data_IF_037419176988
#
_entry.id   IF_037419176988
#
_cell.length_a   1.000
_cell.length_b   1.000
_cell.length_c   1.000
_cell.angle_alpha   90.00
_cell.angle_beta   90.00
_cell.angle_gamma   90.00
#
_symmetry.space_group_name_H-M   'P 1'
#
loop_
_entity.id
_entity.type
_entity.pdbx_description
1 polymer ?
#
# COMPACT_ATOMS: atom_id res chain seq x y z
N UNK A 1 -1.82 12.23 22.44
CA UNK A 1 -2.94 11.64 21.60
C UNK A 1 -2.76 10.93 20.25
N UNK A 2 -1.72 11.71 19.29
CA UNK A 2 -0.94 10.94 18.82
C UNK A 2 -1.06 9.37 18.24
N UNK A 3 0.26 9.13 19.20
CA UNK A 3 0.36 7.26 19.36
C UNK A 3 -0.55 6.60 19.07
N UNK A 4 -1.93 6.90 19.14
CA UNK A 4 -3.07 5.93 19.38
C UNK A 4 -3.91 6.12 18.21
N UNK A 5 -3.50 7.31 17.28
CA UNK A 5 -4.11 7.49 15.57
C UNK A 5 -3.38 6.67 14.99
N UNK A 6 -2.17 6.57 14.88
CA UNK A 6 -1.08 5.33 14.15
C UNK A 6 -1.19 3.67 14.03
N UNK A 7 -1.76 3.63 15.11
CA UNK A 7 -2.34 2.18 15.50
C UNK A 7 -2.98 1.45 14.97
N UNK A 8 -4.59 2.71 15.04
CA UNK A 8 -5.72 2.47 14.55
C UNK A 8 -5.32 2.67 12.86
N UNK A 9 -4.28 3.35 11.86
CA UNK A 9 -4.47 3.59 10.59
C UNK A 9 -3.77 2.11 9.84
N UNK A 10 -2.60 1.66 11.24
CA UNK A 10 -2.33 0.83 10.57
C UNK A 10 -2.83 -1.05 10.70
N UNK A 11 -4.08 -1.16 11.78
CA UNK A 11 -4.56 -2.10 12.22
C UNK A 11 -5.85 -2.04 11.06
N UNK A 12 -6.14 -0.61 10.69
CA UNK A 12 -7.46 -0.70 9.33
C UNK A 12 -6.89 -1.17 8.08
N UNK A 13 -5.47 -1.02 8.26
CA UNK A 13 -4.97 -1.48 6.88
C UNK A 13 -4.36 -2.35 6.96
N UNK A 14 -3.66 -3.63 7.40
CA UNK A 14 -3.79 -4.81 7.83
C UNK A 14 -5.50 -5.32 7.04
N UNK A 15 -6.22 -4.76 8.31
CA UNK A 15 -7.56 -5.31 8.11
C UNK A 15 -8.13 -5.25 6.12
N UNK A 16 -7.90 -4.12 5.37
CA UNK A 16 -8.12 -4.09 4.50
C UNK A 16 -7.25 -5.05 3.22
N UNK A 17 -6.08 -5.35 4.13
CA UNK A 17 -5.17 -6.19 2.98
C UNK A 17 -5.65 -7.44 3.04
N UNK A 18 -5.83 -7.96 4.29
CA UNK A 18 -6.80 -9.45 4.46
C UNK A 18 -8.16 -9.44 3.86
N UNK A 19 -8.44 -8.37 3.50
CA UNK A 19 -9.68 -8.48 2.41
C UNK A 19 -9.52 -8.52 1.19
N UNK A 20 -8.54 -8.53 0.51
CA UNK A 20 -7.67 -8.45 -0.79
C UNK A 20 -8.07 -9.77 -1.64
N UNK A 21 -8.85 -10.39 -2.56
CA UNK A 21 -8.50 -11.48 -2.92
C UNK A 21 -7.00 -11.81 -3.17
N UNK A 22 -6.77 -13.36 -3.60
CA UNK A 22 -5.48 -13.51 -4.33
C UNK A 22 -5.06 -13.22 -5.04
N UNK A 23 -5.74 -13.08 -5.63
CA UNK A 23 -5.29 -11.87 -7.07
C UNK A 23 -5.00 -10.15 -7.03
N UNK A 24 -6.06 -9.67 -6.36
CA UNK A 24 -5.64 -8.42 -5.74
C UNK A 24 -3.94 -8.26 -5.03
N UNK A 25 -3.81 -9.33 -4.06
CA UNK A 25 -2.91 -8.98 -2.91
C UNK A 25 -1.37 -9.64 -3.90
N UNK A 26 -1.38 -10.72 -4.54
CA UNK A 26 -0.46 -10.83 -5.66
C UNK A 26 -0.33 -9.65 -6.44
N UNK A 27 -0.76 -8.54 -7.47
CA UNK A 27 -0.78 -7.46 -7.50
C UNK A 27 0.18 -6.73 -7.12
N UNK A 28 -0.82 -6.18 -6.00
CA UNK A 28 -0.22 -5.44 -4.67
C UNK A 28 1.53 -5.38 -4.01
N UNK A 29 1.63 -7.00 -4.18
CA UNK A 29 3.11 -7.51 -3.58
C UNK A 29 3.96 -7.36 -5.21
N UNK A 30 3.70 -7.08 -5.84
CA UNK A 30 4.37 -7.18 -7.62
C UNK A 30 4.70 -6.07 -7.83
N UNK A 31 3.57 -4.94 -7.47
CA UNK A 31 3.95 -3.03 -7.40
C UNK A 31 4.50 -3.01 -6.32
N UNK A 32 4.86 -3.23 -5.50
CA UNK A 32 5.34 -2.80 -4.51
C UNK A 32 7.00 -3.75 -4.62
N UNK A 33 7.20 -4.70 -4.84
CA UNK A 33 8.24 -5.27 -5.22
C UNK A 33 9.03 -4.39 -6.59
N UNK A 34 8.44 -4.16 -7.64
CA UNK A 34 8.92 -3.22 -8.46
C UNK A 34 9.51 -1.99 -8.51
N UNK A 35 8.60 -1.33 -7.49
CA UNK A 35 8.90 0.21 -6.83
C UNK A 35 10.52 -0.09 -6.31
N UNK A 36 10.69 -1.02 -4.79
CA UNK A 36 12.18 -1.68 -4.26
C UNK A 36 12.92 -2.09 -5.26
N UNK A 37 12.64 -3.02 -6.16
CA UNK A 37 13.67 -3.18 -7.24
C UNK A 37 14.17 -2.07 -7.73
N UNK A 38 13.01 -1.04 -8.23
CA UNK A 38 14.02 0.01 -8.91
C UNK A 38 14.57 0.95 -8.35
N UNK A 39 14.21 1.00 -6.94
CA UNK A 39 15.06 1.87 -5.86
C UNK A 39 16.69 1.47 -5.82
N UNK A 40 16.25 -0.31 -5.75
CA UNK A 40 17.56 -0.52 -5.69
C UNK A 40 18.87 -0.97 -6.71
N UNK A 41 18.09 -1.33 -7.95
CA UNK A 41 19.21 -1.47 -9.07
C UNK A 41 19.02 -0.42 -9.69
N UNK A 42 18.28 0.53 -9.74
CA UNK A 42 18.26 1.85 -10.51
C UNK A 42 19.20 3.10 -10.13
N UNK A 43 19.38 3.53 -11.42
CA UNK A 43 21.08 4.61 -11.31
C UNK A 43 20.55 5.70 -10.06
N UNK A 44 19.43 6.40 -9.88
CA UNK A 44 19.09 7.43 -9.10
C UNK A 44 19.42 8.04 -7.69
N UNK A 45 20.12 6.93 -7.16
CA UNK A 45 21.03 7.27 -5.80
C UNK A 45 19.80 7.43 -4.70
N UNK A 46 20.11 7.78 -3.71
CA UNK A 46 19.10 8.02 -2.73
C UNK A 46 17.80 8.65 -2.62
N UNK A 47 18.04 9.48 -3.37
CA UNK A 47 16.78 10.30 -4.31
C UNK A 47 15.60 9.19 -4.59
N UNK A 48 15.91 8.38 -5.54
CA UNK A 48 14.99 7.33 -5.92
C UNK A 48 14.51 6.74 -4.50
N UNK A 49 15.47 6.26 -3.61
CA UNK A 49 14.93 5.37 -2.78
C UNK A 49 13.92 6.24 -1.91
N UNK A 50 13.99 7.23 -1.60
CA UNK A 50 12.75 8.64 -0.63
C UNK A 50 11.97 8.49 -1.43
N UNK A 51 11.57 8.55 -2.31
CA UNK A 51 10.78 8.47 -3.42
C UNK A 51 9.90 7.05 -3.82
N UNK A 52 10.39 6.08 -4.04
CA UNK A 52 9.88 4.96 -3.22
C UNK A 52 9.42 4.29 -2.35
N UNK A 53 10.16 5.04 -1.17
CA UNK A 53 9.32 5.00 0.08
C UNK A 53 8.25 5.89 0.51
N UNK A 54 7.75 7.23 -0.05
CA UNK A 54 6.89 7.82 -0.25
C UNK A 54 5.93 7.13 -1.12
N UNK A 55 5.96 6.95 -2.00
CA UNK A 55 5.38 6.19 -3.12
C UNK A 55 4.61 4.46 -2.19
N UNK A 56 5.52 3.84 -1.59
CA UNK A 56 4.76 2.53 -0.97
C UNK A 56 3.96 2.80 0.31
N UNK A 57 4.32 3.81 0.47
CA UNK A 57 3.72 4.73 2.03
C UNK A 57 2.42 5.13 1.48
N UNK A 58 2.34 5.80 0.71
CA UNK A 58 1.41 5.97 -0.07
C UNK A 58 0.13 5.19 -0.36
N UNK A 59 0.68 4.16 -1.15
CA UNK A 59 -0.07 3.06 -1.69
C UNK A 59 -1.20 2.48 -0.47
N UNK A 60 0.24 2.20 0.63
CA UNK A 60 -0.68 1.93 1.78
C UNK A 60 -1.62 2.42 2.32
N UNK A 61 -1.19 3.49 2.75
CA UNK A 61 -2.52 4.13 3.28
C UNK A 61 -3.74 4.46 2.33
N UNK A 62 -3.86 4.16 1.12
CA UNK A 62 -5.09 4.37 -0.11
C UNK A 62 -5.57 2.78 0.08
N UNK A 63 -5.08 1.47 0.33
CA UNK A 63 -5.49 0.20 0.85
C UNK A 63 -6.58 0.42 1.13
N UNK A 64 -7.66 0.88 2.50
CA UNK A 64 -8.84 0.94 3.29
C UNK A 64 -9.61 1.80 2.28
N UNK A 65 -9.21 2.42 1.66
CA UNK A 65 -10.24 3.61 0.93
C UNK A 65 -10.69 2.51 -0.83
N UNK A 66 -9.88 2.00 -1.39
CA UNK A 66 -9.54 0.88 -2.59
C UNK A 66 -10.86 0.10 -2.28
N UNK A 67 -10.65 -0.47 -0.90
CA UNK A 67 -11.25 -1.78 -0.33
C UNK A 67 -12.59 -1.01 0.01
N UNK A 68 -12.70 -0.35 0.38
CA UNK A 68 -14.50 0.52 0.42
C UNK A 68 -15.13 0.85 -0.96
N UNK A 69 -14.45 1.15 -1.69
CA UNK A 69 -14.65 1.55 -3.28
C UNK A 69 -15.26 0.51 -3.83
N UNK A 70 -14.75 -0.49 -3.93
CA UNK A 70 -14.80 -1.70 -4.28
C UNK A 70 -16.44 -2.57 -3.53
N UNK A 71 -16.00 -2.64 -2.72
CA UNK A 71 -17.72 -2.91 -1.33
C UNK A 71 -18.86 -2.12 -1.94
N UNK A 72 -19.07 -0.77 -2.25
CA UNK A 72 -19.64 -0.20 -3.27
C UNK A 72 -20.22 -0.51 -3.99
N UNK A 73 -19.10 -0.82 -5.29
CA UNK A 73 -19.34 -1.28 -6.36
C UNK A 73 -20.16 -2.93 -6.54
N UNK A 74 -19.87 -3.55 -6.24
CA UNK A 74 -20.80 -5.13 -5.48
C UNK A 74 -21.99 -4.62 -4.67
N UNK A 75 -22.33 -3.49 -3.94
CA UNK A 75 -23.88 -3.57 -3.54
C UNK A 75 -24.35 -3.16 -4.29
N UNK A 76 -24.64 -3.17 -5.65
CA UNK A 76 -25.55 -3.11 -6.70
C UNK A 76 -26.18 -3.94 -7.20
#
# INVERSE_FOLDING_TARGET
MEKTSHMVTFEKTINAVNQLTEEDAKSLLRLIYGYVDTAMTGNGGDQVKLEVVDRVSTIYHRIPELTELRKKAYKK
#
